data_IF_988816293463
#
_entry.id   IF_988816293463
#
_cell.length_a   1.000
_cell.length_b   1.000
_cell.length_c   1.000
_cell.angle_alpha   90.00
_cell.angle_beta   90.00
_cell.angle_gamma   90.00
#
_symmetry.space_group_name_H-M   'P 1'
#
loop_
_entity.id
_entity.type
_entity.pdbx_description
1 polymer ?
#
# COMPACT_ATOMS: atom_id res chain seq x y z
N UNK A 1 55.80 -18.32 -69.62
CA UNK A 1 56.08 -17.98 -68.32
C UNK A 1 54.71 -17.41 -68.61
N UNK A 2 53.46 -17.80 -67.01
CA UNK A 2 52.54 -17.55 -66.91
C UNK A 2 50.68 -17.40 -67.67
N UNK A 3 50.43 -18.79 -67.13
CA UNK A 3 49.01 -18.57 -67.60
C UNK A 3 48.04 -17.74 -66.37
N UNK A 4 47.10 -17.20 -66.60
CA UNK A 4 46.09 -16.37 -65.80
C UNK A 4 44.74 -17.16 -65.50
N UNK A 5 44.52 -17.87 -64.47
CA UNK A 5 43.16 -18.39 -64.78
C UNK A 5 41.87 -17.65 -64.27
N UNK A 6 40.48 -17.51 -65.18
CA UNK A 6 39.66 -17.12 -63.94
C UNK A 6 39.02 -17.37 -63.41
N UNK A 7 39.29 -17.62 -61.85
CA UNK A 7 38.40 -18.27 -60.83
C UNK A 7 37.12 -17.32 -60.53
N UNK A 8 36.02 -17.81 -60.62
CA UNK A 8 34.83 -17.57 -60.37
C UNK A 8 35.10 -17.83 -58.73
N UNK A 9 34.48 -17.17 -57.73
CA UNK A 9 34.21 -17.71 -56.23
C UNK A 9 33.02 -16.79 -55.90
N UNK A 10 32.01 -17.69 -55.95
CA UNK A 10 30.49 -17.96 -55.26
C UNK A 10 31.31 -17.97 -53.34
N UNK A 11 30.56 -16.59 -52.97
CA UNK A 11 30.06 -16.48 -51.46
C UNK A 11 29.22 -17.19 -50.79
N UNK A 12 29.28 -18.15 -50.33
CA UNK A 12 28.19 -18.71 -49.58
C UNK A 12 28.44 -17.69 -48.12
N UNK A 13 27.44 -17.12 -48.02
CA UNK A 13 26.88 -16.53 -47.14
C UNK A 13 26.60 -17.73 -46.03
N UNK A 14 27.88 -17.77 -44.69
CA UNK A 14 27.10 -18.53 -43.51
C UNK A 14 26.14 -17.70 -42.61
N UNK A 15 25.27 -18.02 -42.27
CA UNK A 15 24.20 -17.37 -41.46
C UNK A 15 25.63 -17.37 -40.00
N UNK A 16 25.84 -16.77 -38.82
CA UNK A 16 25.97 -16.72 -37.48
C UNK A 16 24.45 -16.35 -37.05
N UNK A 17 24.13 -16.99 -36.05
CA UNK A 17 22.94 -16.22 -35.08
C UNK A 17 24.22 -15.98 -33.84
N UNK A 18 23.53 -14.44 -33.78
CA UNK A 18 23.49 -13.76 -32.93
C UNK A 18 23.10 -14.11 -31.78
N UNK A 19 23.76 -15.56 -30.99
CA UNK A 19 23.20 -15.32 -29.08
C UNK A 19 23.91 -14.45 -28.73
N UNK A 20 22.42 -13.75 -28.28
CA UNK A 20 21.97 -13.22 -27.24
C UNK A 20 22.72 -13.51 -26.20
N UNK A 21 24.14 -13.19 -25.37
CA UNK A 21 24.35 -13.53 -23.97
C UNK A 21 23.45 -12.46 -23.40
N UNK A 22 22.21 -12.91 -22.56
CA UNK A 22 21.57 -12.68 -21.91
C UNK A 22 22.31 -12.62 -20.55
N UNK A 23 23.10 -11.81 -20.29
CA UNK A 23 23.46 -11.94 -18.68
C UNK A 23 22.67 -11.55 -17.38
N UNK A 24 22.26 -12.65 -17.51
CA UNK A 24 20.85 -12.28 -16.04
C UNK A 24 22.03 -12.42 -15.33
N UNK A 25 21.97 -11.17 -15.01
CA UNK A 25 22.87 -10.77 -13.13
C UNK A 25 21.35 -10.67 -12.72
N UNK A 26 21.37 -11.21 -11.22
CA UNK A 26 20.30 -11.27 -9.78
C UNK A 26 20.00 -9.81 -10.16
N UNK A 27 18.83 -9.26 -9.96
CA UNK A 27 18.31 -8.26 -10.38
C UNK A 27 18.27 -7.56 -8.59
N UNK A 28 19.34 -7.49 -8.25
CA UNK A 28 19.46 -6.71 -6.65
C UNK A 28 18.76 -5.10 -6.48
N UNK A 29 17.83 -5.79 -5.15
CA UNK A 29 17.26 -4.60 -4.78
C UNK A 29 18.50 -3.17 -4.50
N UNK A 30 18.23 -1.92 -5.65
CA UNK A 30 18.74 -0.55 -5.18
C UNK A 30 18.58 0.10 -3.86
N UNK A 31 20.20 -0.05 -3.23
CA UNK A 31 20.08 0.75 -2.32
C UNK A 31 18.82 1.80 -1.71
N UNK A 32 18.96 2.58 -2.52
CA UNK A 32 18.34 4.03 -2.09
C UNK A 32 16.51 3.32 -2.04
N UNK A 33 16.14 1.90 -2.20
CA UNK A 33 15.02 1.13 -2.26
C UNK A 33 14.56 0.39 -0.81
N UNK A 34 15.98 -0.45 -0.79
CA UNK A 34 16.32 -1.06 0.54
C UNK A 34 16.35 -0.33 1.79
N UNK A 35 16.88 1.15 1.90
CA UNK A 35 16.75 1.94 2.69
C UNK A 35 15.04 2.84 2.59
N UNK A 36 14.14 2.19 2.04
CA UNK A 36 12.51 2.60 2.58
C UNK A 36 11.86 1.11 2.75
N UNK A 37 12.23 -0.39 3.24
CA UNK A 37 11.70 -1.22 2.95
C UNK A 37 12.49 -2.45 4.07
N UNK A 38 11.73 -3.22 4.71
CA UNK A 38 12.22 -4.28 4.81
C UNK A 38 11.52 -5.28 3.96
N UNK A 39 11.73 -6.28 3.94
CA UNK A 39 11.45 -7.49 2.93
C UNK A 39 12.18 -8.77 3.19
N UNK A 40 11.28 -9.61 2.72
CA UNK A 40 11.86 -11.38 2.76
C UNK A 40 11.14 -11.87 1.43
N UNK A 41 12.17 -12.84 1.10
CA UNK A 41 11.43 -13.57 -0.04
C UNK A 41 12.72 -13.72 -0.98
N UNK A 42 12.36 -14.44 -2.21
CA UNK A 42 13.36 -14.05 -3.43
C UNK A 42 13.39 -12.55 -3.79
N UNK A 43 14.66 -11.90 -4.08
CA UNK A 43 14.68 -10.17 -4.89
C UNK A 43 14.37 -10.59 -5.73
N UNK A 44 14.44 -11.74 -6.33
CA UNK A 44 13.70 -11.91 -8.13
C UNK A 44 12.50 -12.30 -8.59
N UNK A 45 12.19 -12.61 -7.52
CA UNK A 45 10.79 -13.42 -7.58
C UNK A 45 9.91 -11.89 -8.45
N UNK A 46 8.75 -13.45 -9.57
CA UNK A 46 8.24 -12.08 -9.87
C UNK A 46 6.60 -11.46 -9.97
N UNK A 47 6.15 -11.72 -8.35
CA UNK A 47 5.56 -11.14 -7.66
C UNK A 47 5.94 -10.38 -6.50
N UNK A 48 5.74 -8.97 -6.12
CA UNK A 48 6.11 -8.25 -4.66
C UNK A 48 4.72 -7.89 -4.55
N UNK A 49 4.28 -8.22 -3.21
CA UNK A 49 3.32 -7.79 -2.08
C UNK A 49 4.12 -6.34 -1.35
N UNK A 50 3.51 -5.38 -1.20
CA UNK A 50 3.79 -4.46 -0.60
C UNK A 50 3.07 -4.15 0.41
N UNK A 51 3.31 -4.37 1.59
CA UNK A 51 2.19 -4.00 2.47
C UNK A 51 2.91 -3.00 2.88
N UNK A 52 1.79 -2.13 2.93
CA UNK A 52 1.97 -0.55 4.13
C UNK A 52 1.05 -0.89 5.33
N UNK A 53 1.77 -0.25 6.28
CA UNK A 53 1.32 -1.50 7.79
C UNK A 53 0.67 -0.43 8.48
N UNK A 54 -0.19 -0.94 9.32
CA UNK A 54 -1.22 -0.25 10.12
C UNK A 54 -1.05 0.58 11.04
N UNK A 55 -1.24 1.52 12.00
CA UNK A 55 -0.85 2.22 12.86
C UNK A 55 -1.95 3.64 13.04
N UNK A 56 -1.19 4.76 12.99
CA UNK A 56 0.17 4.94 12.61
C UNK A 56 0.91 5.04 13.66
N UNK A 57 2.16 4.46 13.72
CA UNK A 57 2.80 4.36 14.82
C UNK A 57 4.68 4.49 14.17
N UNK A 58 5.37 4.63 14.72
CA UNK A 58 6.79 5.11 14.62
C UNK A 58 7.67 4.84 14.58
N UNK A 59 7.55 3.11 14.71
CA UNK A 59 8.65 2.27 14.18
C UNK A 59 7.73 0.78 12.82
N UNK A 60 8.64 0.77 11.77
CA UNK A 60 8.32 0.15 10.87
C UNK A 60 8.32 -1.55 11.60
N UNK A 61 7.37 -2.24 11.26
CA UNK A 61 7.10 -3.05 11.79
C UNK A 61 7.56 -4.20 10.43
N UNK A 62 8.90 -4.81 11.11
CA UNK A 62 9.40 -5.90 10.54
C UNK A 62 8.29 -7.43 10.72
N UNK A 63 7.45 -7.74 11.59
CA UNK A 63 7.03 -8.63 12.17
C UNK A 63 5.81 -9.65 11.03
N UNK A 64 5.19 -8.03 10.58
CA UNK A 64 4.21 -8.67 9.28
C UNK A 64 4.62 -8.66 8.23
N UNK A 65 5.63 -8.73 8.00
CA UNK A 65 6.18 -9.69 6.76
C UNK A 65 6.59 -10.90 7.00
N UNK A 66 7.02 -10.82 8.35
CA UNK A 66 7.43 -12.85 8.78
C UNK A 66 6.31 -13.55 9.08
N UNK A 67 4.69 -12.72 9.53
CA UNK A 67 3.44 -13.82 9.59
C UNK A 67 2.63 -13.96 7.99
N UNK A 68 3.07 -12.93 6.90
CA UNK A 68 2.41 -12.85 5.47
C UNK A 68 3.58 -14.34 5.45
N UNK A 69 4.69 -14.83 5.23
CA UNK A 69 5.54 -15.76 5.12
C UNK A 69 5.09 -17.16 6.22
N UNK A 70 4.45 -16.91 7.35
CA UNK A 70 4.01 -17.91 7.94
C UNK A 70 2.68 -18.58 7.91
N UNK A 71 1.72 -17.54 7.17
CA UNK A 71 0.38 -17.98 7.00
C UNK A 71 0.31 -18.29 5.19
N UNK A 72 0.73 -17.60 4.36
CA UNK A 72 0.34 -17.75 3.09
C UNK A 72 1.41 -18.61 2.24
N UNK A 73 1.05 -18.35 1.19
CA UNK A 73 1.98 -19.58 -0.01
C UNK A 73 2.61 -18.96 -0.64
N UNK A 74 4.05 -18.55 -0.28
CA UNK A 74 4.61 -17.63 -0.67
C UNK A 74 5.63 -17.96 -1.82
N UNK A 75 5.52 -18.59 -2.59
CA UNK A 75 5.95 -19.58 -3.61
C UNK A 75 5.98 -18.08 -4.74
N UNK A 76 7.05 -17.83 -5.06
CA UNK A 76 7.04 -16.79 -6.17
C UNK A 76 6.82 -15.35 -5.98
N UNK A 77 6.97 -14.74 -4.16
CA UNK A 77 6.52 -13.77 -3.67
C UNK A 77 7.63 -13.30 -3.49
N UNK A 78 8.01 -11.61 -3.33
CA UNK A 78 8.92 -11.34 -2.79
C UNK A 78 8.19 -10.34 -1.52
N UNK A 79 8.06 -10.22 -0.35
CA UNK A 79 6.76 -9.11 0.60
C UNK A 79 7.85 -8.19 1.06
N UNK A 80 7.12 -7.14 1.01
CA UNK A 80 7.67 -5.76 1.43
C UNK A 80 6.73 -5.02 2.48
N UNK A 81 7.48 -4.68 3.45
CA UNK A 81 7.07 -3.42 4.23
C UNK A 81 7.85 -2.28 4.04
N UNK A 82 6.89 -1.22 3.55
CA UNK A 82 7.50 -0.02 3.30
C UNK A 82 7.53 1.55 4.46
N UNK A 83 8.32 2.14 4.44
CA UNK A 83 8.76 3.02 5.50
C UNK A 83 7.18 4.13 5.04
N UNK A 84 7.15 4.72 6.35
CA UNK A 84 6.12 5.90 6.24
C UNK A 84 7.01 6.92 7.02
N UNK A 85 6.44 8.14 6.32
CA UNK A 85 7.43 9.34 7.04
C UNK A 85 7.63 9.05 8.44
N UNK A 86 6.88 8.84 9.13
CA UNK A 86 7.50 9.06 10.57
C UNK A 86 8.29 7.42 11.12
N UNK A 87 7.82 6.62 10.29
CA UNK A 87 8.59 5.27 10.40
C UNK A 87 10.19 5.37 9.93
N UNK A 88 10.78 5.75 9.44
CA UNK A 88 11.48 6.50 8.63
C UNK A 88 12.49 7.49 8.83
N UNK A 89 11.94 8.50 9.76
CA UNK A 89 12.20 9.45 10.48
C UNK A 89 11.04 9.73 11.59
N UNK A 90 11.71 9.26 13.05
CA UNK A 90 10.30 9.09 13.71
C UNK A 90 10.55 10.46 14.74
N UNK A 91 11.97 11.07 15.12
CA UNK A 91 12.34 12.52 15.71
C UNK A 91 11.41 13.60 15.67
N UNK A 92 10.66 13.69 14.66
CA UNK A 92 10.08 14.73 14.82
C UNK A 92 8.02 14.37 15.49
N UNK A 93 8.01 13.34 15.87
CA UNK A 93 7.06 12.19 16.26
C UNK A 93 6.91 12.04 17.58
N UNK A 94 8.28 11.78 18.37
CA UNK A 94 8.78 11.73 19.49
C UNK A 94 9.15 12.52 20.54
N UNK A 95 9.72 13.67 19.75
CA UNK A 95 10.26 14.87 20.63
C UNK A 95 9.37 16.16 20.48
N UNK A 96 8.94 16.94 19.78
CA UNK A 96 8.00 18.23 20.09
C UNK A 96 6.47 17.52 19.08
N UNK A 97 5.34 18.74 19.42
CA UNK A 97 4.33 18.64 18.98
C UNK A 97 4.30 18.99 17.40
N UNK A 98 3.71 18.12 16.61
CA UNK A 98 3.70 18.78 15.08
C UNK A 98 2.62 19.45 15.05
N UNK A 99 2.61 20.33 14.12
CA UNK A 99 1.36 21.20 13.29
C UNK A 99 0.19 19.90 12.72
N UNK A 100 -1.09 20.26 12.31
CA UNK A 100 -1.62 19.61 11.36
C UNK A 100 -0.99 19.66 9.92
N UNK A 101 -0.50 20.83 10.03
CA UNK A 101 0.13 21.43 8.05
C UNK A 101 1.25 20.27 7.94
N UNK A 102 2.32 20.15 9.03
CA UNK A 102 3.11 19.12 8.81
C UNK A 102 3.11 17.45 9.07
N UNK A 103 1.65 17.30 9.89
CA UNK A 103 1.01 16.04 9.55
C UNK A 103 0.51 15.38 7.75
N UNK A 104 -0.13 16.92 7.30
CA UNK A 104 -0.49 16.60 5.85
C UNK A 104 1.11 16.80 4.86
N UNK A 105 1.98 17.34 5.06
CA UNK A 105 3.21 17.31 4.34
C UNK A 105 3.72 15.65 4.44
N UNK A 106 4.03 15.59 5.80
CA UNK A 106 4.34 14.36 6.08
C UNK A 106 3.51 12.71 5.46
N UNK A 107 2.36 12.89 5.62
CA UNK A 107 1.34 11.88 4.49
C UNK A 107 1.54 12.09 3.13
N UNK A 108 1.80 13.12 3.08
CA UNK A 108 2.34 13.13 0.69
C UNK A 108 3.53 12.35 1.64
N UNK A 109 4.55 12.64 1.96
CA UNK A 109 6.05 11.79 1.71
C UNK A 109 5.82 10.51 2.18
N UNK A 110 4.72 9.86 2.88
CA UNK A 110 4.30 8.44 3.14
C UNK A 110 3.94 7.96 1.58
N UNK A 111 2.79 8.55 1.18
CA UNK A 111 2.59 8.52 -0.61
C UNK A 111 3.66 8.39 -1.43
N UNK A 112 4.47 9.48 -1.62
CA UNK A 112 5.71 9.15 -2.66
C UNK A 112 6.85 8.29 -2.42
N UNK A 113 7.00 8.04 -1.01
CA UNK A 113 7.54 6.76 -0.66
C UNK A 113 6.78 5.53 -0.90
N UNK A 114 5.80 5.19 -1.10
CA UNK A 114 5.13 4.15 -1.64
C UNK A 114 5.14 4.48 -3.07
N UNK A 115 4.59 5.14 -3.17
CA UNK A 115 4.59 5.71 -5.28
C UNK A 115 5.93 5.11 -5.72
N UNK A 116 7.45 5.24 -4.54
CA UNK A 116 8.66 5.30 -5.37
C UNK A 116 8.97 3.47 -5.19
N UNK A 117 8.74 2.71 -4.08
CA UNK A 117 8.61 1.43 -3.92
C UNK A 117 8.07 0.57 -5.37
N UNK A 118 6.96 1.12 -5.37
CA UNK A 118 5.67 0.58 -6.40
C UNK A 118 6.13 0.28 -7.74
N UNK A 119 6.74 1.94 -7.89
CA UNK A 119 7.26 2.49 -9.41
C UNK A 119 8.12 1.38 -9.49
N UNK A 120 9.30 1.37 -8.63
CA UNK A 120 10.90 0.75 -8.85
C UNK A 120 10.26 -0.84 -9.34
N UNK A 121 9.52 -1.95 -9.00
CA UNK A 121 9.11 -2.86 -9.06
C UNK A 121 8.73 -3.38 -10.11
N UNK A 122 7.36 -2.24 -10.77
CA UNK A 122 6.51 -2.17 -11.83
C UNK A 122 7.39 -1.78 -12.93
N UNK A 123 8.86 -1.10 -13.16
CA UNK A 123 9.72 -0.63 -14.25
C UNK A 123 10.23 -1.85 -14.22
N UNK A 124 10.37 -2.83 -13.38
CA UNK A 124 11.46 -4.14 -13.63
C UNK A 124 10.46 -5.06 -14.22
N UNK A 125 8.76 -4.50 -14.74
CA UNK A 125 8.23 -5.18 -15.29
C UNK A 125 7.41 -6.41 -14.00
N UNK A 126 7.80 -6.48 -13.07
CA UNK A 126 7.09 -7.32 -11.95
C UNK A 126 5.68 -7.23 -11.91
N UNK A 127 5.24 -8.04 -11.41
CA UNK A 127 3.78 -8.02 -11.03
C UNK A 127 3.40 -7.26 -9.43
N UNK A 128 2.49 -6.17 -9.16
CA UNK A 128 2.68 -5.47 -7.63
C UNK A 128 1.45 -5.43 -7.34
N UNK A 129 0.85 -5.96 -5.80
CA UNK A 129 0.41 -6.36 -5.23
C UNK A 129 0.22 -5.22 -4.18
N UNK A 130 -0.72 -3.98 -3.58
CA UNK A 130 -0.57 -3.44 -2.18
C UNK A 130 -1.70 -3.42 -1.26
N UNK A 131 -1.19 -3.95 -0.37
CA UNK A 131 -1.53 -4.44 0.90
C UNK A 131 -2.15 -3.02 1.82
N UNK A 132 -2.91 -2.19 2.18
CA UNK A 132 -3.42 -1.37 3.46
C UNK A 132 -4.26 -1.70 3.90
N UNK A 133 -3.59 -1.68 5.52
CA UNK A 133 -4.25 -2.29 6.63
C UNK A 133 -4.36 -1.20 7.76
N UNK A 134 -5.51 -0.66 8.26
CA UNK A 134 -6.05 0.53 9.08
C UNK A 134 -5.46 1.93 8.38
N UNK A 135 -4.30 2.59 9.32
CA UNK A 135 -3.60 3.75 8.49
C UNK A 135 -3.21 3.26 7.48
N UNK A 136 -2.85 2.22 7.08
CA UNK A 136 -1.88 1.60 5.63
C UNK A 136 -2.84 1.81 4.51
N UNK A 137 -4.15 1.90 5.50
CA UNK A 137 -5.86 1.72 4.13
C UNK A 137 -5.29 3.42 3.62
N UNK A 138 -5.68 4.42 4.26
CA UNK A 138 -5.38 5.64 3.97
C UNK A 138 -4.28 6.43 3.10
N UNK A 139 -3.30 5.72 3.61
CA UNK A 139 -1.82 5.83 2.85
C UNK A 139 -2.49 5.25 1.17
N UNK A 140 -3.10 4.17 1.09
CA UNK A 140 -3.08 3.32 -0.14
C UNK A 140 -4.18 4.00 -1.10
N UNK A 141 -5.38 4.17 -0.56
CA UNK A 141 -6.62 5.25 -1.05
C UNK A 141 -5.64 6.87 -1.47
N UNK A 142 -4.89 7.24 -0.65
CA UNK A 142 -4.30 8.69 -1.70
C UNK A 142 -3.00 8.33 -2.49
N UNK A 143 -2.30 7.20 -2.33
CA UNK A 143 -2.13 6.71 -3.56
C UNK A 143 -3.01 6.70 -4.51
N UNK A 144 -3.43 6.18 -5.16
CA UNK A 144 -4.64 5.87 -5.92
C UNK A 144 -5.31 7.17 -6.33
N UNK A 145 -5.57 7.69 -5.45
CA UNK A 145 -6.10 9.39 -5.91
C UNK A 145 -4.73 10.14 -6.40
N UNK A 146 -3.98 10.24 -5.94
CA UNK A 146 -2.91 11.00 -6.69
C UNK A 146 -1.91 10.94 -7.97
N UNK A 147 -1.93 9.10 -7.46
CA UNK A 147 -1.16 8.79 -8.97
C UNK A 147 -1.88 7.61 -9.88
N UNK A 148 -2.60 7.50 -9.62
CA UNK A 148 -4.21 6.70 -10.09
C UNK A 148 -3.94 5.03 -9.89
N UNK A 149 -5.03 4.76 -10.60
CA UNK A 149 -5.37 3.04 -9.75
C UNK A 149 -4.15 2.40 -10.48
N UNK A 150 -3.81 2.42 -11.91
CA UNK A 150 -2.81 1.36 -12.84
C UNK A 150 -1.20 1.48 -12.37
N UNK A 151 -1.04 2.36 -11.19
CA UNK A 151 0.49 2.06 -10.26
C UNK A 151 0.48 0.77 -9.88
N UNK A 152 -0.05 0.40 -8.87
CA UNK A 152 0.23 -1.31 -8.73
C UNK A 152 -1.00 -2.22 -9.71
N UNK A 153 -0.65 -3.42 -9.92
CA UNK A 153 -1.72 -4.32 -10.35
C UNK A 153 -2.68 -4.66 -9.56
N UNK A 154 -3.22 -4.54 -8.72
CA UNK A 154 -4.04 -4.76 -7.41
C UNK A 154 -3.66 -4.48 -6.16
N UNK A 155 -4.85 -4.54 -5.28
CA UNK A 155 -4.66 -3.49 -4.22
C UNK A 155 -6.12 -4.58 -3.05
N UNK A 156 -5.67 -4.85 -2.03
CA UNK A 156 -6.14 -4.65 -0.79
C UNK A 156 -6.46 -4.07 0.19
N UNK A 157 -7.60 -3.54 0.45
CA UNK A 157 -8.09 -2.19 1.63
C UNK A 157 -8.26 -2.77 2.71
N UNK A 158 -8.25 -2.99 3.85
CA UNK A 158 -8.58 -3.55 4.82
C UNK A 158 -9.06 -2.13 6.60
N UNK A 159 -9.76 -2.59 6.85
CA UNK A 159 -10.18 -1.48 7.75
C UNK A 159 -9.72 0.49 7.57
N UNK A 160 -10.46 1.02 6.75
CA UNK A 160 -9.73 1.99 6.08
C UNK A 160 -11.76 2.40 6.17
N UNK A 161 -11.25 3.90 5.86
CA UNK A 161 -12.56 4.72 5.35
C UNK A 161 -12.41 5.49 4.59
N UNK A 162 -13.50 5.61 3.84
CA UNK A 162 -13.30 6.76 2.82
C UNK A 162 -13.77 8.11 2.83
N UNK A 163 -14.68 8.38 3.75
CA UNK A 163 -14.88 9.90 4.23
C UNK A 163 -15.63 9.80 5.58
N UNK A 164 -14.09 10.33 6.62
CA UNK A 164 -14.12 10.40 7.94
C UNK A 164 -15.32 11.84 8.38
N UNK A 165 -15.75 11.93 9.15
CA UNK A 165 -16.49 12.48 9.76
C UNK A 165 -15.97 14.13 10.04
N UNK A 166 -16.10 14.75 10.17
CA UNK A 166 -15.53 16.05 10.27
C UNK A 166 -15.36 16.07 11.37
N UNK A 167 -16.00 16.10 12.30
CA UNK A 167 -16.07 16.06 13.98
C UNK A 167 -14.83 14.94 14.75
N UNK A 168 -14.36 14.03 13.43
CA UNK A 168 -13.59 12.85 14.24
C UNK A 168 -11.93 13.52 13.50
N UNK A 169 -11.97 14.12 12.40
CA UNK A 169 -10.55 14.31 12.06
C UNK A 169 -10.07 15.67 12.55
N UNK A 170 -11.24 16.52 12.60
CA UNK A 170 -10.70 17.65 13.20
C UNK A 170 -10.36 17.66 14.33
N UNK A 171 -11.04 16.73 15.52
CA UNK A 171 -10.18 16.35 16.68
C UNK A 171 -9.11 15.57 16.59
N UNK A 172 -8.18 14.86 15.83
CA UNK A 172 -7.48 14.08 15.33
C UNK A 172 -6.10 15.48 14.99
N UNK A 173 -6.49 16.29 14.35
CA UNK A 173 -6.06 17.18 14.28
C UNK A 173 -5.61 18.45 15.21
N UNK A 174 -6.27 18.21 16.15
CA UNK A 174 -5.71 18.53 17.66
C UNK A 174 -4.81 17.93 18.52
N UNK A 175 -4.82 16.61 18.01
CA UNK A 175 -4.02 15.65 18.61
C UNK A 175 -5.27 14.73 19.98
N UNK A 176 -6.11 14.87 19.73
CA UNK A 176 -7.10 14.02 20.50
C UNK A 176 -7.29 12.83 19.81
N UNK A 177 -7.86 11.90 20.56
CA UNK A 177 -8.45 10.93 20.23
C UNK A 177 -9.82 10.70 19.85
N UNK A 178 -10.18 9.36 19.74
CA UNK A 178 -11.67 9.43 19.55
C UNK A 178 -11.86 7.50 19.17
N UNK A 179 -12.71 7.34 19.03
CA UNK A 179 -13.65 6.39 18.82
C UNK A 179 -14.85 6.58 17.83
N UNK A 180 -15.43 5.34 17.40
CA UNK A 180 -16.98 5.13 16.96
C UNK A 180 -18.11 4.58 17.70
N UNK A 181 -19.00 4.97 18.56
CA UNK A 181 -19.90 3.78 19.14
C UNK A 181 -20.66 3.30 18.32
N UNK A 182 -20.56 1.65 17.96
CA UNK A 182 -21.26 0.70 16.83
C UNK A 182 -20.63 0.86 15.63
N UNK A 183 -19.83 1.55 15.61
CA UNK A 183 -19.25 2.06 13.86
C UNK A 183 -20.06 2.96 13.55
N UNK A 184 -20.78 4.33 14.11
CA UNK A 184 -21.42 5.31 13.35
C UNK A 184 -21.72 6.10 14.04
N UNK A 185 -21.63 6.25 15.40
CA UNK A 185 -21.15 7.38 15.89
C UNK A 185 -20.36 8.01 16.91
N UNK A 186 -19.34 8.92 15.96
CA UNK A 186 -18.31 9.61 16.21
C UNK A 186 -18.08 10.36 17.64
N UNK A 187 -17.55 9.58 18.44
CA UNK A 187 -16.93 10.14 19.84
C UNK A 187 -16.16 10.38 19.95
N UNK A 188 -15.41 12.08 19.75
CA UNK A 188 -13.63 12.44 19.68
C UNK A 188 -13.19 12.67 21.33
N UNK A 189 -12.73 12.40 21.75
CA UNK A 189 -12.18 12.84 22.89
C UNK A 189 -12.04 14.18 23.18
N UNK A 190 -12.33 14.52 24.71
CA UNK A 190 -12.71 16.52 25.19
C UNK A 190 -11.35 16.86 25.35
N UNK A 191 -10.01 16.27 25.38
CA UNK A 191 -8.79 16.52 25.50
C UNK A 191 -7.59 16.10 25.07
N UNK A 192 -6.83 16.73 24.47
CA UNK A 192 -5.58 16.01 23.62
C UNK A 192 -4.90 14.94 24.25
N UNK A 193 -3.82 13.89 23.71
CA UNK A 193 -3.33 12.70 24.27
C UNK A 193 -2.27 13.80 25.16
N UNK A 194 -1.87 12.84 26.26
CA UNK A 194 -0.72 13.72 27.21
C UNK A 194 0.45 13.19 26.87
N UNK A 195 0.75 11.93 25.64
CA UNK A 195 1.67 11.86 25.03
C UNK A 195 1.77 12.18 23.72
N UNK A 196 3.19 12.84 23.40
CA UNK A 196 3.32 13.73 22.29
C UNK A 196 3.18 12.28 21.66
N UNK A 197 4.25 11.51 21.43
CA UNK A 197 3.84 10.62 20.25
C UNK A 197 2.34 10.40 19.91
N UNK A 198 1.32 9.94 20.54
CA UNK A 198 0.28 9.78 20.77
C UNK A 198 -0.48 11.33 19.71
N UNK A 199 -0.14 12.38 20.38
CA UNK A 199 -0.89 13.41 19.67
C UNK A 199 -0.61 13.66 18.51
N UNK A 200 0.59 13.41 18.02
CA UNK A 200 1.35 13.80 16.81
C UNK A 200 1.00 12.76 15.40
N UNK A 201 1.11 11.41 16.38
CA UNK A 201 0.44 9.83 15.44
C UNK A 201 -1.25 10.47 15.39
N UNK A 202 -2.11 10.99 16.30
CA UNK A 202 -3.43 11.67 16.24
C UNK A 202 -3.56 12.54 14.83
N UNK A 203 -2.57 13.62 14.70
CA UNK A 203 -2.74 14.54 13.79
C UNK A 203 -2.03 14.24 12.17
N UNK A 204 -1.24 13.07 12.17
CA UNK A 204 -0.60 12.55 11.38
C UNK A 204 -1.86 11.22 10.52
N UNK A 205 -2.69 10.57 11.59
CA UNK A 205 -4.07 10.22 11.35
C UNK A 205 -5.78 11.38 10.14
N UNK A 206 -5.59 12.39 11.04
CA UNK A 206 -6.00 13.79 10.56
C UNK A 206 -5.96 14.26 9.53
N UNK A 207 -4.47 14.01 8.67
CA UNK A 207 -4.19 14.57 7.62
C UNK A 207 -4.50 13.57 6.30
N UNK A 208 -4.91 12.52 6.60
CA UNK A 208 -5.55 11.46 5.74
C UNK A 208 -6.99 11.71 5.87
N UNK A 209 -7.12 11.66 7.34
CA UNK A 209 -8.72 11.35 7.44
C UNK A 209 -9.75 12.35 6.97
N UNK A 210 -8.82 14.23 6.72
CA UNK A 210 -9.34 15.47 6.17
C UNK A 210 -10.14 15.05 4.78
N UNK A 211 -9.09 13.89 3.80
CA UNK A 211 -10.07 13.83 2.66
C UNK A 211 -11.30 13.36 2.40
N UNK A 212 -11.89 13.71 1.32
CA UNK A 212 -12.92 13.14 0.66
C UNK A 212 -12.77 12.20 -0.32
N UNK A 213 -12.51 11.14 -0.08
CA UNK A 213 -12.08 9.58 -0.82
C UNK A 213 -13.21 8.99 -1.56
N UNK A 214 -14.45 9.58 -1.51
CA UNK A 214 -15.44 9.93 -2.38
C UNK A 214 -15.43 10.62 -3.30
N UNK A 215 -14.94 11.80 -3.40
CA UNK A 215 -15.06 12.83 -4.19
C UNK A 215 -13.61 12.79 -5.03
N UNK A 216 -12.41 11.83 -4.44
CA UNK A 216 -11.21 11.69 -5.02
C UNK A 216 -11.18 10.58 -5.86
N UNK A 217 -11.97 9.77 -5.49
CA UNK A 217 -12.21 7.90 -6.28
C UNK A 217 -13.20 8.22 -7.48
N UNK A 218 -14.31 8.85 -7.46
CA UNK A 218 -15.21 9.08 -8.47
C UNK A 218 -14.68 9.37 -9.85
N UNK A 219 -13.85 10.16 -10.05
CA UNK A 219 -13.04 9.75 -11.40
C UNK A 219 -12.72 9.35 -12.02
N UNK A 220 -12.35 8.05 -11.12
CA UNK A 220 -11.89 6.53 -12.00
C UNK A 220 -13.36 6.03 -12.39
N UNK A 221 -13.42 5.54 -13.38
CA UNK A 221 -14.51 5.11 -13.84
C UNK A 221 -14.86 3.64 -13.51
N UNK A 222 -13.63 2.66 -13.18
CA UNK A 222 -13.07 1.12 -12.80
C UNK A 222 -12.13 1.17 -11.82
N UNK A 223 -12.56 0.44 -10.77
CA UNK A 223 -11.94 0.13 -9.47
C UNK A 223 -12.12 -1.16 -9.42
N UNK A 224 -12.37 -1.97 -10.12
CA UNK A 224 -12.11 -3.43 -10.17
C UNK A 224 -10.72 -4.43 -9.51
N UNK A 225 -9.54 -3.76 -9.39
CA UNK A 225 -8.34 -3.52 -9.12
C UNK A 225 -8.85 -3.61 -7.63
N UNK A 226 -9.44 -2.90 -6.69
CA UNK A 226 -9.41 -3.10 -5.33
C UNK A 226 -10.42 -4.13 -5.05
N UNK A 227 -9.98 -4.69 -3.64
CA UNK A 227 -10.85 -5.37 -3.03
C UNK A 227 -10.75 -4.28 -1.26
N UNK A 228 -11.86 -4.26 -1.02
CA UNK A 228 -12.17 -3.50 0.06
C UNK A 228 -13.44 -4.26 1.07
N UNK A 229 -12.23 -4.62 2.59
CA UNK A 229 -12.89 -5.14 3.68
C UNK A 229 -13.17 -3.93 4.78
N UNK A 230 -14.13 -3.93 4.81
CA UNK A 230 -14.39 -3.30 6.46
C UNK A 230 -15.58 -4.41 7.52
N UNK A 231 -15.60 -3.64 8.28
CA UNK A 231 -16.33 -3.84 9.45
C UNK A 231 -17.34 -2.92 9.79
N UNK A 232 -19.17 -3.73 10.37
CA UNK A 232 -20.18 -3.27 10.44
C UNK A 232 -20.30 -1.76 12.16
N UNK A 233 -19.03 -2.78 12.78
CA UNK A 233 -18.99 -2.29 13.83
C UNK A 233 -18.03 -1.53 14.26
N UNK A 234 -16.80 -1.17 13.21
CA UNK A 234 -15.61 -0.94 13.00
C UNK A 234 -15.69 0.39 14.25
N UNK A 235 -14.86 0.48 15.68
CA UNK A 235 -14.64 0.94 16.21
C UNK A 235 -13.81 2.30 16.21
N UNK A 236 -12.26 2.26 15.16
CA UNK A 236 -11.75 2.94 15.15
C UNK A 236 -11.85 3.83 14.02
N UNK A 237 -12.31 3.53 13.16
CA UNK A 237 -12.25 4.36 11.75
C UNK A 237 -14.15 4.76 11.42
N UNK A 238 -14.75 3.87 11.94
CA UNK A 238 -16.16 3.81 11.64
C UNK A 238 -16.38 3.03 10.42
N UNK A 239 -17.95 2.44 10.30
CA UNK A 239 -18.54 1.38 9.16
C UNK A 239 -18.54 2.11 7.71
N UNK A 240 -18.23 1.28 7.00
CA UNK A 240 -18.30 2.48 5.72
C UNK A 240 -20.22 3.15 5.65
N UNK A 241 -20.38 4.48 5.04
CA UNK A 241 -21.91 4.92 5.02
C UNK A 241 -22.39 3.61 3.30
N UNK A 242 -23.52 4.42 3.55
CA UNK A 242 -24.30 3.52 2.01
C UNK A 242 -23.69 4.43 0.80
N UNK A 243 -23.90 5.68 1.09
CA UNK A 243 -22.91 6.76 -0.08
C UNK A 243 -21.83 6.06 -0.56
N UNK A 244 -20.60 5.59 0.47
CA UNK A 244 -19.21 4.97 0.11
C UNK A 244 -19.53 3.94 -0.34
N UNK A 245 -20.58 2.61 0.11
CA UNK A 245 -20.77 1.95 -0.62
C UNK A 245 -21.17 1.58 -1.93
N UNK A 246 -22.26 2.88 -1.94
CA UNK A 246 -22.91 3.03 -3.43
C UNK A 246 -21.84 3.08 -4.14
N UNK A 247 -20.73 4.18 -3.98
CA UNK A 247 -19.84 4.51 -4.86
C UNK A 247 -19.07 3.64 -5.38
N UNK A 248 -18.30 2.31 -4.40
CA UNK A 248 -17.36 1.30 -4.92
C UNK A 248 -18.35 0.33 -5.58
N UNK A 249 -19.30 0.14 -5.22
CA UNK A 249 -20.10 -0.77 -6.10
C UNK A 249 -20.51 -0.80 -7.72
N UNK A 250 -20.53 0.20 -7.74
CA UNK A 250 -20.81 1.61 -9.05
C UNK A 250 -19.16 1.56 -9.60
N UNK A 251 -18.10 1.15 -9.48
CA UNK A 251 -17.19 1.30 -9.87
C UNK A 251 -16.54 -0.12 -9.60
N UNK A 252 -16.96 -1.12 -9.75
CA UNK A 252 -16.94 -2.61 -9.57
C UNK A 252 -15.94 -2.98 -8.75
N UNK A 253 -15.74 -1.95 -7.11
CA UNK A 253 -14.97 -2.92 -6.51
C UNK A 253 -14.91 -3.89 -5.49
N UNK A 254 -14.28 -4.51 -5.53
CA UNK A 254 -14.72 -6.09 -4.83
C UNK A 254 -15.47 -5.73 -3.30
N UNK A 255 -16.00 -5.81 -2.49
CA UNK A 255 -16.38 -5.52 -1.33
C UNK A 255 -16.68 -6.61 -0.53
N UNK A 256 -16.21 -7.01 0.99
CA UNK A 256 -16.01 -7.55 2.12
C UNK A 256 -16.50 -6.89 3.23
N UNK A 257 -17.37 -7.61 3.43
CA UNK A 257 -17.86 -6.62 4.85
C UNK A 257 -17.75 -8.11 5.77
N UNK A 258 -17.61 -7.67 7.09
CA UNK A 258 -17.18 -7.65 8.53
C UNK A 258 -18.49 -7.91 9.61
N UNK A 259 -18.65 -8.35 10.15
CA UNK A 259 -19.65 -7.56 11.49
C UNK A 259 -19.04 -7.61 12.74
N UNK A 260 -17.87 -7.43 12.54
CA UNK A 260 -16.89 -7.26 13.73
C UNK A 260 -16.75 -5.67 13.66
N UNK A 261 -15.73 -5.91 14.79
CA UNK A 261 -15.26 -4.68 15.02
C UNK A 261 -13.54 -4.63 14.56
N UNK A 262 -13.00 -3.47 14.53
CA UNK A 262 -11.47 -3.00 13.66
C UNK A 262 -11.04 -4.29 13.72
N UNK A 263 -9.94 -4.63 14.54
CA UNK A 263 -9.13 -6.32 14.80
C UNK A 263 -9.63 -7.45 14.65
N UNK A 264 -11.10 -7.82 14.67
CA UNK A 264 -11.99 -8.83 14.20
C UNK A 264 -12.09 -8.68 12.52
N UNK A 265 -12.64 -7.71 12.17
CA UNK A 265 -12.49 -7.60 10.67
C UNK A 265 -11.34 -7.89 10.23
N UNK A 266 -10.54 -7.12 10.53
CA UNK A 266 -8.65 -7.85 9.89
C UNK A 266 -8.38 -8.97 9.78
N UNK A 267 -8.90 -9.72 11.36
CA UNK A 267 -8.01 -11.53 11.67
C UNK A 267 -8.95 -12.35 10.97
N UNK A 268 -10.40 -12.27 10.63
CA UNK A 268 -11.65 -12.34 10.22
C UNK A 268 -11.02 -12.86 8.63
N UNK A 269 -10.70 -11.85 7.90
CA UNK A 269 -11.03 -11.80 6.30
C UNK A 269 -9.53 -11.33 5.91
N UNK A 270 -8.17 -11.56 6.73
CA UNK A 270 -7.03 -11.62 6.11
C UNK A 270 -7.11 -12.43 4.99
N UNK A 271 -7.19 -13.76 5.44
CA UNK A 271 -7.02 -14.68 4.34
C UNK A 271 -8.08 -14.92 3.18
N UNK A 272 -9.20 -13.87 3.53
CA UNK A 272 -10.24 -14.49 2.52
C UNK A 272 -9.86 -12.70 1.25
N UNK A 273 -9.28 -11.82 2.08
CA UNK A 273 -8.97 -10.87 0.99
C UNK A 273 -7.96 -11.15 0.54
N UNK A 274 -6.68 -11.75 1.05
CA UNK A 274 -5.37 -12.75 0.21
C UNK A 274 -6.16 -13.31 -1.14
N UNK A 275 -7.11 -14.37 -0.35
CA UNK A 275 -7.60 -14.96 -2.02
C UNK A 275 -7.82 -14.78 -2.97
N UNK A 276 -9.15 -13.02 -2.65
CA UNK A 276 -9.70 -12.54 -3.77
C UNK A 276 -9.35 -11.87 -4.16
N UNK A 277 -8.11 -10.70 -3.35
CA UNK A 277 -7.18 -9.64 -4.04
C UNK A 277 -6.68 -10.28 -5.13
N UNK A 278 -6.16 -11.40 -4.36
CA UNK A 278 -4.19 -11.48 -5.27
C UNK A 278 -4.28 -12.64 -5.84
N UNK A 279 -5.74 -13.79 -5.45
CA UNK A 279 -5.05 -14.99 -5.74
C UNK A 279 -4.20 -16.07 -4.80
N UNK A 280 -4.04 -15.32 -3.47
CA UNK A 280 -2.72 -16.28 -2.90
C UNK A 280 -3.17 -16.69 -2.00
N UNK A 281 -3.53 -18.17 -2.13
CA UNK A 281 -3.99 -18.95 -0.53
C UNK A 281 -3.11 -19.28 0.91
N UNK A 282 -3.63 -19.93 1.72
CA UNK A 282 -2.77 -20.29 2.60
C UNK A 282 -1.71 -21.42 2.24
N UNK A 283 -0.82 -21.83 3.18
CA UNK A 283 0.36 -22.67 2.99
C UNK A 283 0.06 -24.12 3.28
#
# INVERSE_FOLDING_TARGET
MYTTVLILSLFFISCDSDDDIIIDEPLEISQDIKDLIYFKGDEDAPIVLINVQSGPDTELSTGEVDEIFQTFDTTDLLAVNVHQAQTLNPSPFENDDITFNQAINFNSESVEMLYKVVNYFKNQGRTVYVLGISFGAFVTQDLIAKKGIDVADKYLIMAGRLDMETVMWEAFSEGRAGYFENGTNPIPDQEPEMDVIDRNLNRLAAGFAMNRYTELLDSFNDLSSITYVYGEVDQAVGRLTTSEIELLQSKNTNIITGSGDHDQTINDFITQGFEEAFGISLQ
#
